data_IF_197286983547
#
_entry.id   IF_197286983547
#
_cell.length_a   1.000
_cell.length_b   1.000
_cell.length_c   1.000
_cell.angle_alpha   90.00
_cell.angle_beta   90.00
_cell.angle_gamma   90.00
#
_symmetry.space_group_name_H-M   'P 1'
#
loop_
_entity.id
_entity.type
_entity.pdbx_description
1 polymer ?
#
# COMPACT_ATOMS: atom_id res chain seq x y z
N UNK A 1 12.35 19.90 19.05
CA UNK A 1 12.62 19.93 18.14
C UNK A 1 11.34 19.12 17.68
N UNK A 2 10.14 19.80 16.91
CA UNK A 2 9.50 18.86 16.66
C UNK A 2 9.61 18.12 14.94
N UNK A 3 9.67 17.05 14.88
CA UNK A 3 9.98 16.32 13.60
C UNK A 3 8.78 15.51 13.25
N UNK A 4 8.64 15.38 11.70
CA UNK A 4 7.32 14.54 11.21
C UNK A 4 8.28 13.78 10.22
N UNK A 5 7.85 12.26 10.56
CA UNK A 5 8.09 10.88 10.06
C UNK A 5 6.90 10.28 9.26
N UNK A 6 6.74 10.41 7.71
CA UNK A 6 6.13 9.68 7.34
C UNK A 6 6.81 8.29 6.40
N UNK A 7 5.77 7.06 7.20
CA UNK A 7 6.74 5.82 6.93
C UNK A 7 5.52 4.71 6.15
N UNK A 8 5.84 4.12 5.59
CA UNK A 8 4.39 2.95 4.91
C UNK A 8 4.87 1.47 6.02
N UNK A 9 4.39 1.62 7.25
CA UNK A 9 4.45 0.46 8.02
C UNK A 9 3.93 -0.57 8.20
N UNK A 10 2.38 -1.07 7.12
CA UNK A 10 2.12 -2.08 7.11
C UNK A 10 1.64 -2.51 5.74
N UNK A 11 1.79 -3.44 5.14
CA UNK A 11 1.74 -3.93 3.39
C UNK A 11 1.10 -5.12 3.32
N UNK A 12 -0.10 -5.33 2.90
CA UNK A 12 -1.07 -6.60 3.14
C UNK A 12 -1.36 -6.90 1.68
N UNK A 13 -1.32 -7.83 1.49
CA UNK A 13 -1.54 -8.31 -0.12
C UNK A 13 -2.72 -9.44 0.76
N UNK A 14 -3.66 -9.35 -0.11
CA UNK A 14 -5.13 -9.87 0.32
C UNK A 14 -5.42 -10.74 -1.01
N UNK A 15 -5.94 -12.23 -0.93
CA UNK A 15 -6.88 -13.07 -1.55
C UNK A 15 -6.54 -12.65 -2.72
N UNK A 16 -7.44 -11.90 -3.61
CA UNK A 16 -8.07 -11.51 -4.70
C UNK A 16 -6.52 -10.72 -5.65
N UNK A 17 -5.16 -10.56 -4.94
CA UNK A 17 -4.17 -9.53 -5.42
C UNK A 17 -4.12 -8.02 -5.04
N UNK A 18 -4.96 -7.62 -4.41
CA UNK A 18 -4.83 -6.13 -4.06
C UNK A 18 -3.82 -6.06 -3.05
N UNK A 19 -3.23 -4.86 -3.14
CA UNK A 19 -2.70 -4.91 -1.94
C UNK A 19 -3.14 -3.75 -0.59
N UNK A 20 -2.77 -3.40 0.13
CA UNK A 20 -3.49 -2.85 1.29
C UNK A 20 -2.07 -2.02 1.91
N UNK A 21 -2.32 -0.82 1.54
CA UNK A 21 -1.01 -0.17 2.36
C UNK A 21 -1.63 0.89 3.52
N UNK A 22 -0.87 0.73 4.47
CA UNK A 22 -1.14 1.55 5.84
C UNK A 22 0.29 2.84 5.96
N UNK A 23 -0.27 4.07 5.98
CA UNK A 23 0.96 4.87 5.99
C UNK A 23 0.49 5.47 7.61
N UNK A 24 1.96 5.88 8.31
CA UNK A 24 1.72 6.40 9.26
C UNK A 24 2.11 7.53 9.62
N UNK A 25 1.83 8.65 9.75
CA UNK A 25 2.74 9.64 10.01
C UNK A 25 2.67 9.50 11.34
N UNK A 26 3.64 10.12 12.08
CA UNK A 26 4.33 10.47 13.68
C UNK A 26 5.17 11.85 13.58
N UNK A 27 4.58 12.39 14.95
CA UNK A 27 5.13 13.41 15.64
C UNK A 27 6.19 13.03 16.39
N UNK A 28 7.16 13.70 16.35
CA UNK A 28 8.36 13.44 17.11
C UNK A 28 8.92 14.59 17.71
N UNK A 29 8.78 14.53 19.04
CA UNK A 29 9.95 16.12 19.61
C UNK A 29 10.66 15.71 20.94
N UNK A 30 12.14 15.62 20.27
CA UNK A 30 12.87 15.75 21.39
C UNK A 30 13.52 13.99 21.27
N UNK A 31 13.19 13.38 19.97
CA UNK A 31 13.52 12.01 19.97
C UNK A 31 12.79 11.44 20.38
N UNK A 32 11.49 11.94 20.50
CA UNK A 32 9.84 11.27 21.76
C UNK A 32 8.59 11.38 21.03
N UNK A 33 8.04 10.23 20.31
CA UNK A 33 6.77 10.31 19.80
C UNK A 33 6.16 11.07 20.53
N UNK A 34 4.91 11.99 20.30
CA UNK A 34 3.97 12.23 20.94
C UNK A 34 2.06 12.27 20.35
N UNK A 35 2.76 11.77 18.66
CA UNK A 35 1.26 11.65 18.05
C UNK A 35 1.75 10.69 16.89
N UNK A 36 0.70 10.18 16.45
CA UNK A 36 0.76 8.91 15.35
C UNK A 36 -0.89 9.46 14.75
N UNK A 37 -0.70 8.90 13.09
CA UNK A 37 -1.63 8.89 12.71
C UNK A 37 -1.52 8.00 11.37
N UNK A 38 -2.66 6.81 10.84
CA UNK A 38 -2.74 6.35 9.94
C UNK A 38 -3.66 6.95 8.74
N UNK A 39 -3.05 6.53 7.40
CA UNK A 39 -4.08 6.57 6.51
C UNK A 39 -3.45 5.08 5.43
N UNK A 40 -4.52 4.78 5.08
CA UNK A 40 -5.20 3.36 4.66
C UNK A 40 -5.31 3.60 3.01
N UNK A 41 -4.74 3.25 1.99
CA UNK A 41 -5.13 2.91 0.31
C UNK A 41 -4.81 1.67 0.21
N UNK A 42 -5.42 1.39 -1.44
CA UNK A 42 -5.67 -0.15 -1.69
C UNK A 42 -4.69 -0.02 -3.06
N UNK A 43 -3.84 -0.76 -3.64
CA UNK A 43 -3.45 -1.03 -4.96
C UNK A 43 -3.97 -2.17 -5.37
N UNK A 44 -4.42 -1.96 -6.75
CA UNK A 44 -5.29 -3.09 -7.60
C UNK A 44 -4.08 -3.90 -8.46
N UNK A 45 -4.79 -5.15 -8.33
CA UNK A 45 -4.04 -5.51 -9.58
C UNK A 45 -3.87 -4.88 -11.10
N UNK A 46 -2.73 -5.06 -11.39
CA UNK A 46 -2.87 -3.82 -12.93
C UNK A 46 -2.47 -2.31 -12.54
N UNK A 47 -3.01 -1.64 -11.23
CA UNK A 47 -2.66 -0.75 -11.21
C UNK A 47 -1.00 0.24 -11.59
N UNK A 48 -0.88 1.14 -11.85
CA UNK A 48 0.47 1.87 -12.26
C UNK A 48 0.92 2.36 -10.50
N UNK A 49 2.08 1.65 -9.94
CA UNK A 49 2.88 1.87 -9.04
C UNK A 49 3.58 2.63 -8.75
N UNK A 50 4.06 3.61 -9.84
CA UNK A 50 5.31 4.49 -10.18
C UNK A 50 5.36 5.09 -8.76
N UNK A 51 4.30 5.97 -8.51
CA UNK A 51 3.84 6.82 -7.36
C UNK A 51 4.30 6.39 -6.25
N UNK A 52 4.58 5.05 -5.99
CA UNK A 52 4.26 4.23 -4.63
C UNK A 52 5.56 4.04 -4.06
N UNK A 53 6.29 3.64 -2.71
CA UNK A 53 7.21 3.68 -2.05
C UNK A 53 8.08 2.35 -2.29
N UNK A 54 9.03 2.77 -2.98
CA UNK A 54 9.70 1.23 -3.05
C UNK A 54 9.07 -0.47 -2.54
N UNK A 55 9.15 -0.20 -1.37
CA UNK A 55 8.61 -1.61 -0.68
C UNK A 55 6.77 -1.89 -1.48
N UNK A 56 6.72 -0.92 -1.71
CA UNK A 56 4.70 -1.63 -2.24
C UNK A 56 5.17 -1.40 -3.51
N UNK A 57 6.20 -1.22 -4.42
CA UNK A 57 6.26 -1.43 -5.83
C UNK A 57 7.31 -3.00 -5.66
N UNK A 58 7.69 -3.02 -5.15
CA UNK A 58 8.48 -4.75 -4.86
C UNK A 58 7.79 -5.64 -4.58
N UNK A 59 6.15 -5.65 -3.40
CA UNK A 59 5.36 -6.42 -3.38
C UNK A 59 4.42 -6.01 -4.42
N UNK A 60 4.30 -5.31 -4.88
CA UNK A 60 3.69 -5.40 -5.62
C UNK A 60 3.88 -6.18 -7.47
N UNK A 61 4.81 -5.96 -7.41
CA UNK A 61 5.40 -6.66 -8.72
C UNK A 61 5.50 -8.02 -8.62
N UNK A 62 5.75 -8.78 -7.15
CA UNK A 62 5.58 -10.49 -6.98
C UNK A 62 4.20 -10.21 -6.48
N UNK A 63 3.10 -9.63 -6.40
CA UNK A 63 2.10 -10.04 -5.85
C UNK A 63 1.25 -9.94 -7.69
N UNK A 64 1.56 -9.15 -8.35
CA UNK A 64 0.46 -9.20 -9.73
C UNK A 64 1.05 -9.46 -10.75
N UNK A 65 1.20 -11.08 -10.63
CA UNK A 65 1.74 -11.96 -11.89
C UNK A 65 0.34 -11.08 -13.02
N UNK A 66 0.78 -11.62 -14.55
CA UNK A 66 -0.11 -11.88 -15.50
C UNK A 66 -1.42 -12.42 -14.94
N UNK A 67 -1.15 -13.57 -14.60
CA UNK A 67 -2.68 -14.47 -14.29
C UNK A 67 -3.16 -13.60 -12.75
N UNK A 68 -2.53 -13.20 -12.12
CA UNK A 68 -3.84 -12.45 -11.07
C UNK A 68 -4.28 -11.33 -11.48
N UNK A 69 -4.04 -10.29 -12.33
CA UNK A 69 -4.11 -9.57 -13.28
C UNK A 69 -5.63 -9.73 -13.92
N UNK A 70 -5.06 -10.84 -14.65
CA UNK A 70 -5.65 -11.30 -15.56
C UNK A 70 -7.17 -11.96 -14.63
N UNK A 71 -7.48 -12.29 -13.40
CA UNK A 71 -8.31 -12.94 -12.75
C UNK A 71 -8.82 -11.62 -11.84
N UNK A 72 -8.23 -11.02 -11.69
CA UNK A 72 -8.73 -9.71 -10.80
C UNK A 72 -9.94 -8.90 -12.06
N UNK A 73 -9.07 -8.55 -13.33
CA UNK A 73 -9.98 -7.85 -14.31
C UNK A 73 -11.52 -8.94 -14.49
N UNK A 74 -11.12 -9.83 -14.91
CA UNK A 74 -12.22 -10.96 -15.15
C UNK A 74 -13.21 -10.56 -13.72
N UNK A 75 -13.17 -10.82 -12.91
CA UNK A 75 -14.31 -10.66 -11.68
C UNK A 75 -14.98 -9.49 -11.21
N UNK A 76 -14.10 -8.47 -11.95
CA UNK A 76 -14.83 -6.82 -12.31
C UNK A 76 -15.78 -7.03 -13.37
N UNK A 77 -15.17 -8.02 -14.62
CA UNK A 77 -16.47 -7.60 -15.43
C UNK A 77 -17.52 -8.48 -15.38
N UNK A 78 -17.75 -9.73 -14.39
CA UNK A 78 -18.81 -10.17 -14.23
C UNK A 78 -19.60 -9.55 -13.60
N UNK A 79 -18.81 -9.04 -12.10
CA UNK A 79 -19.78 -7.65 -11.33
C UNK A 79 -20.40 -6.64 -12.10
N UNK A 80 -19.67 -6.22 -13.28
CA UNK A 80 -20.62 -4.88 -14.02
C UNK A 80 -22.09 -5.27 -14.75
#
# INVERSE_FOLDING_TARGET
>A
MLEKQIVVDLVEAVENGCVQVRTCTRIIEDGKQISSAFHRHVVVPGADVSGEEAKVQAICAAVHTPEIIAAYQAAQTIQG
#
